data_IF_784832978539
#
_entry.id   IF_784832978539
#
_cell.length_a   1.000
_cell.length_b   1.000
_cell.length_c   1.000
_cell.angle_alpha   90.00
_cell.angle_beta   90.00
_cell.angle_gamma   90.00
#
_symmetry.space_group_name_H-M   'P 1'
#
loop_
_entity.id
_entity.type
_entity.pdbx_description
1 polymer ?
#
# COMPACT_ATOMS: atom_id res chain seq x y z
N UNK A 1 -35.60 30.08 -32.14
CA UNK A 1 -33.75 30.50 -32.52
C UNK A 1 -32.90 31.38 -32.95
N UNK A 2 -32.79 32.17 -31.94
CA UNK A 2 -31.60 33.83 -32.07
C UNK A 2 -31.05 33.94 -31.22
N UNK A 3 -31.68 33.49 -29.97
CA UNK A 3 -31.29 33.47 -28.42
C UNK A 3 -30.15 32.96 -27.87
N UNK A 4 -29.72 31.70 -28.67
CA UNK A 4 -28.94 30.40 -27.99
C UNK A 4 -27.47 30.88 -28.70
N UNK A 5 -27.88 31.90 -29.74
CA UNK A 5 -26.19 32.22 -30.69
C UNK A 5 -25.70 32.76 -30.33
N UNK A 6 -26.05 33.57 -29.41
CA UNK A 6 -25.58 35.05 -28.79
C UNK A 6 -24.77 34.94 -27.76
N UNK A 7 -25.60 33.58 -26.47
CA UNK A 7 -24.64 33.36 -25.94
C UNK A 7 -23.03 32.53 -26.03
N UNK A 8 -23.22 31.98 -27.67
CA UNK A 8 -22.23 31.39 -27.89
C UNK A 8 -20.63 32.32 -28.41
N UNK A 9 -21.40 33.59 -28.99
CA UNK A 9 -20.56 34.49 -29.52
C UNK A 9 -19.63 35.33 -28.51
N UNK A 10 -20.17 35.27 -26.90
CA UNK A 10 -19.70 36.36 -26.00
C UNK A 10 -18.58 35.47 -25.56
N UNK A 11 -18.50 34.16 -25.29
CA UNK A 11 -17.36 33.72 -25.06
C UNK A 11 -16.01 33.30 -25.98
N UNK A 12 -16.71 33.63 -27.21
CA UNK A 12 -15.47 33.62 -27.94
C UNK A 12 -14.48 34.48 -28.45
N UNK A 13 -15.43 35.61 -27.71
CA UNK A 13 -14.49 37.30 -27.94
C UNK A 13 -13.76 37.55 -25.94
N UNK A 14 -13.59 36.58 -25.26
CA UNK A 14 -12.44 36.57 -24.17
C UNK A 14 -11.73 35.92 -24.12
N UNK A 15 -11.22 34.92 -24.62
CA UNK A 15 -10.45 33.82 -24.73
C UNK A 15 -9.15 34.82 -25.79
N UNK A 16 -9.25 35.89 -26.24
CA UNK A 16 -8.11 37.03 -26.46
C UNK A 16 -7.49 37.16 -25.78
N UNK A 17 -7.65 37.04 -24.54
CA UNK A 17 -6.44 37.67 -23.62
C UNK A 17 -5.55 36.89 -23.71
N UNK A 18 -3.99 36.83 -24.42
CA UNK A 18 -3.05 36.25 -24.01
C UNK A 18 -2.82 35.53 -22.49
N UNK A 19 -3.11 33.86 -22.67
CA UNK A 19 -2.72 33.38 -21.59
C UNK A 19 -1.34 33.29 -21.15
N UNK A 20 -0.75 34.07 -21.95
CA UNK A 20 0.78 33.83 -22.25
C UNK A 20 1.63 34.69 -20.93
N UNK A 21 1.17 35.22 -19.68
CA UNK A 21 1.77 35.14 -18.67
C UNK A 21 0.93 35.51 -17.34
N UNK A 22 0.81 34.59 -16.27
CA UNK A 22 0.20 34.59 -14.67
C UNK A 22 1.50 35.29 -14.34
N UNK A 23 0.94 36.24 -13.23
CA UNK A 23 1.75 37.31 -12.29
C UNK A 23 2.40 35.98 -11.28
N UNK A 24 1.58 35.21 -10.75
CA UNK A 24 1.91 34.08 -9.77
C UNK A 24 1.27 32.59 -9.92
N UNK A 25 1.40 31.92 -9.36
CA UNK A 25 0.94 30.36 -9.05
C UNK A 25 -0.11 29.96 -9.03
N UNK A 26 -1.15 31.21 -7.86
CA UNK A 26 -2.41 31.12 -7.25
C UNK A 26 -3.14 31.47 -8.49
N UNK A 27 -2.38 32.51 -9.29
CA UNK A 27 -3.35 32.96 -10.47
C UNK A 27 -3.63 31.87 -11.45
N UNK A 28 -2.72 31.11 -12.01
CA UNK A 28 -2.77 30.11 -12.68
C UNK A 28 -3.32 29.16 -12.23
N UNK A 29 -3.38 28.66 -10.81
CA UNK A 29 -4.14 27.57 -10.44
C UNK A 29 -5.68 28.18 -10.01
N UNK A 30 -6.58 29.82 -9.85
CA UNK A 30 -7.60 29.86 -10.14
C UNK A 30 -8.11 29.65 -11.79
N UNK A 31 -7.39 30.16 -12.76
CA UNK A 31 -7.84 30.11 -14.30
C UNK A 31 -8.18 28.63 -14.53
N UNK A 32 -7.35 27.64 -14.12
CA UNK A 32 -7.62 26.47 -14.59
C UNK A 32 -8.75 25.94 -14.00
N UNK A 33 -9.10 26.18 -12.57
CA UNK A 33 -10.17 25.88 -11.86
C UNK A 33 -11.43 26.09 -12.40
N UNK A 34 -10.75 27.04 -12.78
CA UNK A 34 -12.39 28.42 -13.60
C UNK A 34 -13.03 27.55 -14.82
N UNK A 35 -11.79 26.72 -15.46
CA UNK A 35 -12.09 26.69 -17.48
C UNK A 35 -12.45 25.30 -17.01
N UNK A 36 -11.46 24.48 -15.86
CA UNK A 36 -12.24 22.74 -16.39
C UNK A 36 -13.46 22.55 -15.32
N UNK A 37 -13.87 23.59 -14.13
CA UNK A 37 -14.54 23.40 -13.50
C UNK A 37 -14.71 21.87 -12.69
N UNK A 38 -13.44 21.51 -12.14
CA UNK A 38 -13.50 20.15 -11.60
C UNK A 38 -12.87 20.40 -10.52
N UNK A 39 -13.42 20.39 -9.24
CA UNK A 39 -13.50 20.40 -7.40
C UNK A 39 -12.49 19.18 -7.13
N UNK A 40 -13.10 18.11 -7.21
CA UNK A 40 -12.74 16.66 -6.26
C UNK A 40 -11.55 15.77 -7.40
N UNK A 41 -10.46 15.21 -7.51
CA UNK A 41 -9.75 14.42 -7.97
C UNK A 41 -11.05 13.15 -8.82
N UNK A 42 -11.91 12.77 -8.61
CA UNK A 42 -12.82 11.57 -9.23
C UNK A 42 -13.41 12.31 -10.04
N UNK A 43 -13.82 13.95 -10.08
CA UNK A 43 -14.80 14.43 -11.17
C UNK A 43 -13.93 14.23 -12.73
N UNK A 44 -14.79 14.58 -13.33
CA UNK A 44 -14.22 14.12 -14.81
C UNK A 44 -14.87 15.03 -15.76
N UNK A 45 -13.73 15.74 -16.74
CA UNK A 45 -14.42 16.91 -17.36
C UNK A 45 -14.75 16.19 -18.69
N UNK A 46 -13.72 14.97 -19.17
CA UNK A 46 -14.22 14.14 -20.13
C UNK A 46 -13.74 12.17 -19.65
N UNK A 47 -15.43 12.49 -19.79
CA UNK A 47 -15.53 10.52 -19.37
C UNK A 47 -14.89 9.53 -20.06
N UNK A 48 -15.42 8.30 -20.18
CA UNK A 48 -14.52 7.20 -20.39
C UNK A 48 -14.52 7.37 -22.01
N UNK A 49 -15.78 7.64 -22.49
CA UNK A 49 -16.02 7.99 -24.23
C UNK A 49 -15.14 8.83 -25.03
N UNK A 50 -14.69 9.95 -24.10
CA UNK A 50 -14.04 11.31 -24.70
C UNK A 50 -14.98 12.32 -24.80
N UNK A 51 -16.16 12.00 -24.16
CA UNK A 51 -17.80 13.05 -24.05
C UNK A 51 -17.52 13.70 -22.58
N UNK A 52 -18.06 14.93 -22.67
CA UNK A 52 -18.59 16.32 -21.78
C UNK A 52 -17.69 17.34 -22.25
N UNK A 53 -16.42 17.47 -22.04
CA UNK A 53 -15.76 18.91 -22.74
C UNK A 53 -15.07 18.62 -24.05
N UNK A 54 -15.58 19.30 -24.53
CA UNK A 54 -15.46 19.92 -26.55
C UNK A 54 -14.22 20.07 -26.53
N UNK A 55 -12.98 21.31 -25.54
CA UNK A 55 -12.22 21.88 -25.81
C UNK A 55 -11.11 20.83 -25.15
N UNK A 56 -11.75 19.73 -24.55
CA UNK A 56 -10.34 18.68 -24.35
C UNK A 56 -10.90 17.21 -25.16
N UNK A 57 -11.14 17.42 -26.44
CA UNK A 57 -11.94 16.45 -27.04
C UNK A 57 -10.50 15.48 -27.51
N UNK A 58 -10.30 14.18 -27.94
CA UNK A 58 -8.85 13.70 -28.25
C UNK A 58 -8.02 13.22 -26.84
N UNK A 59 -8.86 13.78 -25.49
CA UNK A 59 -8.95 13.28 -24.34
C UNK A 59 -9.78 12.02 -24.33
N UNK A 60 -9.89 11.81 -23.09
CA UNK A 60 -11.12 10.92 -22.23
C UNK A 60 -10.09 10.72 -20.75
N UNK A 61 -11.39 10.36 -20.02
CA UNK A 61 -11.35 10.31 -18.74
C UNK A 61 -10.32 11.07 -18.13
N UNK A 62 -10.30 12.14 -18.23
CA UNK A 62 -9.77 13.57 -17.97
C UNK A 62 -10.30 14.15 -16.42
N UNK A 63 -9.45 13.94 -15.73
CA UNK A 63 -9.20 14.52 -14.19
C UNK A 63 -8.42 15.04 -13.61
N UNK A 64 -8.33 15.98 -12.63
CA UNK A 64 -7.33 16.43 -11.97
C UNK A 64 -6.21 15.77 -11.09
N UNK A 65 -5.13 15.80 -11.08
CA UNK A 65 -4.21 15.71 -10.20
C UNK A 65 -4.11 16.53 -9.09
N UNK A 66 -3.87 17.80 -9.67
CA UNK A 66 -3.12 19.28 -9.16
C UNK A 66 -4.23 20.10 -10.05
N UNK A 67 -4.55 21.01 -9.55
CA UNK A 67 -5.49 22.24 -9.90
C UNK A 67 -4.58 22.88 -10.56
N UNK A 68 -4.23 23.35 -11.70
CA UNK A 68 -3.60 24.06 -12.79
C UNK A 68 -1.84 23.50 -12.50
N UNK A 69 -1.75 22.45 -12.44
CA UNK A 69 -0.73 22.04 -12.52
C UNK A 69 -0.66 20.74 -13.23
N UNK A 70 -1.31 19.61 -13.06
CA UNK A 70 -1.37 18.63 -13.53
C UNK A 70 -2.95 17.94 -13.43
N UNK A 71 -2.71 16.63 -14.86
CA UNK A 71 -4.09 16.42 -15.13
C UNK A 71 -3.60 15.09 -15.62
N UNK A 72 -4.46 14.34 -15.28
CA UNK A 72 -4.44 12.49 -15.88
C UNK A 72 -5.97 12.27 -17.35
N UNK A 73 -5.47 11.53 -17.73
CA UNK A 73 -6.86 10.61 -18.77
C UNK A 73 -5.92 9.63 -19.27
N UNK A 74 -6.29 9.47 -20.02
CA UNK A 74 -5.87 8.86 -21.56
C UNK A 74 -6.57 9.46 -23.36
N UNK A 75 -5.74 8.57 -24.41
CA UNK A 75 -5.93 8.89 -25.46
C UNK A 75 -7.73 8.73 -25.94
N UNK A 76 -8.16 9.20 -26.56
CA UNK A 76 -9.62 8.79 -27.25
C UNK A 76 -9.59 8.13 -28.39
N UNK A 77 -8.25 7.18 -28.47
CA UNK A 77 -8.42 6.66 -29.88
C UNK A 77 -9.55 5.78 -30.44
N UNK A 78 -9.93 4.75 -29.36
CA UNK A 78 -10.72 3.59 -29.90
C UNK A 78 -12.72 3.97 -30.15
N UNK A 79 -12.70 4.93 -29.54
CA UNK A 79 -13.92 5.83 -29.11
C UNK A 79 -13.93 7.03 -30.37
N UNK A 80 -12.64 7.20 -30.53
CA UNK A 80 -12.59 8.55 -31.51
C UNK A 80 -13.91 8.27 -32.86
N UNK A 81 -14.34 10.06 -32.97
CA UNK A 81 -15.60 9.59 -33.98
C UNK A 81 -15.16 9.81 -35.55
N UNK A 82 -14.04 10.22 -36.03
CA UNK A 82 -13.65 9.58 -37.24
C UNK A 82 -12.34 9.11 -37.51
N UNK A 83 -11.18 9.48 -36.55
CA UNK A 83 -9.42 8.42 -37.02
C UNK A 83 -9.56 7.71 -36.04
N UNK A 84 -10.37 6.33 -35.22
CA UNK A 84 -10.78 5.08 -34.65
C UNK A 84 -9.33 4.63 -34.93
N UNK A 85 -8.46 4.61 -33.69
CA UNK A 85 -7.00 3.94 -33.39
C UNK A 85 -7.10 2.76 -32.20
N UNK A 86 -6.07 2.04 -32.63
CA UNK A 86 -5.81 1.06 -31.17
C UNK A 86 -5.83 2.15 -30.06
N UNK A 87 -6.62 1.53 -28.91
CA UNK A 87 -6.21 2.16 -27.24
C UNK A 87 -4.51 1.97 -27.26
N UNK A 88 -4.25 0.98 -27.51
CA UNK A 88 -2.22 1.30 -27.27
C UNK A 88 -1.59 2.00 -27.96
N UNK A 89 -2.19 3.04 -28.72
CA UNK A 89 -1.59 4.21 -29.42
C UNK A 89 -1.59 5.47 -28.48
N UNK A 90 -0.75 6.25 -28.39
CA UNK A 90 -0.15 7.73 -28.07
C UNK A 90 -1.95 8.37 -28.38
N UNK A 91 -1.63 9.72 -28.04
CA UNK A 91 -2.87 10.87 -27.96
C UNK A 91 -2.97 10.55 -29.26
N UNK A 92 -4.58 10.84 -29.96
CA UNK A 92 -4.46 11.80 -31.37
C UNK A 92 -3.94 13.14 -31.46
N UNK A 93 -4.07 13.47 -32.59
CA UNK A 93 -3.18 14.98 -32.51
C UNK A 93 -4.08 15.62 -32.68
N UNK A 94 -5.31 15.84 -32.35
CA UNK A 94 -6.47 16.36 -32.18
C UNK A 94 -6.39 17.36 -30.49
N UNK A 95 -6.38 16.01 -29.81
CA UNK A 95 -6.14 15.68 -28.30
C UNK A 95 -4.46 16.93 -28.43
N UNK A 96 -3.55 16.23 -28.84
CA UNK A 96 -2.67 17.08 -28.42
C UNK A 96 -2.40 18.80 -28.84
N UNK A 97 -3.29 18.98 -30.23
CA UNK A 97 -3.45 20.30 -30.90
C UNK A 97 -4.49 20.94 -29.48
N UNK A 98 -5.56 20.09 -28.99
CA UNK A 98 -6.53 20.93 -28.28
C UNK A 98 -5.69 21.37 -26.37
N UNK A 99 -5.09 20.13 -26.18
CA UNK A 99 -3.85 20.59 -24.84
C UNK A 99 -3.05 21.70 -24.87
N UNK A 100 -2.68 22.00 -26.14
CA UNK A 100 -1.56 22.70 -26.66
C UNK A 100 -2.41 24.16 -26.67
N UNK A 101 -3.33 24.21 -27.05
CA UNK A 101 -4.12 25.84 -27.47
C UNK A 101 -5.19 25.82 -25.53
N UNK A 102 -4.77 25.24 -24.94
CA UNK A 102 -5.19 25.09 -23.38
C UNK A 102 -3.98 25.64 -22.98
N UNK A 103 -2.69 25.76 -23.57
CA UNK A 103 -1.20 26.25 -22.49
C UNK A 103 -0.73 25.26 -21.84
N UNK A 104 -1.06 24.38 -22.05
CA UNK A 104 -0.13 22.63 -21.49
C UNK A 104 1.25 22.78 -22.20
N UNK A 105 2.29 22.45 -21.13
CA UNK A 105 3.64 22.76 -21.40
C UNK A 105 3.94 21.39 -21.62
N UNK A 106 3.34 20.27 -21.52
CA UNK A 106 3.68 19.03 -21.68
C UNK A 106 2.31 17.78 -21.75
N UNK A 107 2.56 16.89 -22.49
CA UNK A 107 1.90 15.75 -22.53
C UNK A 107 3.14 15.03 -22.36
N UNK A 108 2.56 13.82 -21.32
CA UNK A 108 3.33 12.54 -21.25
C UNK A 108 2.63 11.24 -21.18
N UNK A 109 3.04 10.36 -22.38
CA UNK A 109 2.70 9.19 -22.09
C UNK A 109 3.45 8.10 -21.64
N UNK A 110 2.73 7.55 -20.95
CA UNK A 110 3.11 6.58 -19.55
C UNK A 110 3.26 4.88 -20.07
N UNK A 111 3.14 4.84 -20.80
CA UNK A 111 3.54 3.22 -21.89
C UNK A 111 4.69 3.28 -22.58
N UNK A 112 5.91 2.32 -22.94
CA UNK A 112 6.97 2.15 -23.55
C UNK A 112 6.53 1.63 -24.95
N UNK A 113 5.71 1.81 -25.70
CA UNK A 113 5.39 1.07 -26.42
C UNK A 113 4.50 1.93 -27.71
N UNK A 114 4.88 1.96 -28.96
CA UNK A 114 3.77 2.80 -30.04
C UNK A 114 4.20 4.25 -29.87
N UNK A 115 4.79 4.63 -29.50
CA UNK A 115 5.87 5.91 -29.18
C UNK A 115 6.30 6.76 -30.27
N UNK A 116 7.00 5.46 -31.07
CA UNK A 116 7.89 5.90 -32.51
C UNK A 116 7.10 6.90 -33.37
N UNK A 117 5.84 6.82 -33.42
CA UNK A 117 5.12 7.10 -34.67
C UNK A 117 3.97 8.57 -33.75
N UNK A 118 4.27 8.84 -32.70
CA UNK A 118 3.88 10.41 -32.47
C UNK A 118 5.11 11.43 -32.22
N UNK A 119 3.94 12.45 -32.99
CA UNK A 119 5.05 14.13 -32.66
C UNK A 119 5.66 14.38 -31.16
N UNK A 120 6.77 14.67 -31.33
CA UNK A 120 7.53 14.98 -30.05
C UNK A 120 7.23 16.52 -29.78
N UNK A 121 6.71 17.13 -30.75
CA UNK A 121 6.31 18.22 -30.08
C UNK A 121 4.60 18.80 -30.70
N UNK A 122 3.64 19.88 -30.53
CA UNK A 122 2.75 20.09 -30.94
C UNK A 122 2.33 21.49 -30.76
N UNK A 123 2.18 22.35 -31.70
CA UNK A 123 1.95 23.80 -31.86
C UNK A 123 0.38 24.36 -31.36
N UNK A 124 0.31 25.25 -30.82
CA UNK A 124 -1.18 25.54 -30.64
C UNK A 124 -1.31 26.47 -32.06
N UNK A 125 -2.23 27.22 -31.89
CA UNK A 125 -2.82 27.99 -32.91
C UNK A 125 -2.09 29.43 -32.90
N UNK A 126 -1.80 30.13 -31.36
CA UNK A 126 -1.13 31.20 -31.05
C UNK A 126 0.24 31.02 -30.87
N UNK A 127 0.77 29.88 -30.87
CA UNK A 127 2.29 29.68 -30.90
C UNK A 127 2.96 29.14 -29.66
N UNK A 128 2.42 28.82 -29.01
CA UNK A 128 2.67 27.61 -27.66
C UNK A 128 2.99 26.54 -28.19
N UNK A 129 3.97 26.04 -27.39
CA UNK A 129 4.70 24.74 -27.67
C UNK A 129 4.00 23.96 -26.78
N UNK A 130 3.65 22.71 -27.00
CA UNK A 130 3.30 21.61 -26.00
C UNK A 130 4.70 20.74 -26.37
N UNK A 131 5.20 19.74 -25.78
CA UNK A 131 6.60 18.77 -25.67
C UNK A 131 5.93 17.66 -25.52
N UNK A 132 6.13 16.65 -25.74
CA UNK A 132 5.44 15.18 -25.94
C UNK A 132 6.29 14.21 -25.29
N UNK A 133 6.00 13.70 -24.29
CA UNK A 133 7.22 12.51 -23.72
C UNK A 133 6.68 11.28 -24.00
N UNK A 134 7.87 10.30 -23.65
CA UNK A 134 7.61 8.91 -23.39
C UNK A 134 8.57 8.67 -21.74
N UNK A 135 7.57 8.83 -20.83
CA UNK A 135 8.47 8.67 -19.73
C UNK A 135 7.45 7.73 -18.83
N UNK A 136 8.07 6.20 -18.62
CA UNK A 136 6.76 5.06 -18.02
C UNK A 136 5.98 5.20 -16.85
N UNK A 137 7.30 5.94 -15.84
CA UNK A 137 7.16 6.29 -14.09
C UNK A 137 7.56 4.88 -13.56
N UNK A 138 7.71 3.79 -14.34
CA UNK A 138 8.10 2.16 -13.48
C UNK A 138 9.54 2.28 -12.86
N UNK A 139 10.47 2.79 -13.25
CA UNK A 139 11.62 3.26 -12.73
C UNK A 139 11.64 4.38 -11.93
N UNK A 140 12.54 4.40 -10.95
CA UNK A 140 12.64 5.56 -9.71
C UNK A 140 13.15 6.70 -10.08
N UNK A 141 13.99 6.53 -11.21
CA UNK A 141 14.34 7.38 -12.33
C UNK A 141 13.24 8.16 -12.89
N UNK A 142 12.40 7.54 -13.61
CA UNK A 142 11.52 8.28 -14.93
C UNK A 142 10.03 8.74 -13.25
N UNK A 143 9.86 8.37 -12.20
CA UNK A 143 9.25 8.40 -11.65
C UNK A 143 9.99 10.01 -11.32
N UNK A 144 11.35 10.36 -10.60
CA UNK A 144 12.10 11.46 -10.31
C UNK A 144 11.37 12.77 -10.82
N UNK A 145 11.57 12.52 -12.23
CA UNK A 145 11.88 13.43 -13.49
C UNK A 145 10.21 13.75 -13.93
N UNK A 146 8.97 13.25 -13.21
CA UNK A 146 7.54 13.24 -13.28
C UNK A 146 7.78 14.18 -12.35
N UNK A 147 7.80 13.65 -10.95
CA UNK A 147 7.46 14.51 -10.16
C UNK A 147 8.64 15.84 -10.14
N UNK A 148 9.69 16.15 -10.56
CA UNK A 148 10.57 17.59 -10.97
C UNK A 148 9.96 18.47 -11.90
N UNK A 149 9.14 17.45 -12.74
CA UNK A 149 8.33 18.37 -13.88
C UNK A 149 7.13 18.88 -13.44
N UNK A 150 6.43 18.25 -12.28
CA UNK A 150 5.50 18.53 -11.65
C UNK A 150 6.08 19.83 -10.57
N UNK A 151 6.64 19.70 -10.13
CA UNK A 151 7.47 20.55 -9.24
C UNK A 151 7.93 22.03 -9.96
N UNK A 152 8.34 21.95 -11.02
CA UNK A 152 8.85 22.90 -11.86
C UNK A 152 6.94 23.74 -12.30
N UNK A 153 6.25 22.77 -12.96
CA UNK A 153 4.87 23.68 -13.55
C UNK A 153 4.67 24.35 -11.52
N UNK A 154 4.69 23.50 -10.68
CA UNK A 154 3.74 24.22 -9.55
C UNK A 154 4.39 25.82 -9.21
N UNK A 155 6.30 25.75 -9.09
CA UNK A 155 6.97 26.78 -8.65
C UNK A 155 6.93 27.95 -10.05
N UNK A 156 6.77 27.54 -11.04
CA UNK A 156 7.10 28.57 -12.40
C UNK A 156 5.71 28.89 -12.91
N UNK A 157 5.14 30.17 -12.77
CA UNK A 157 3.45 30.24 -13.18
C UNK A 157 3.47 30.96 -14.52
N UNK A 158 4.93 30.79 -15.24
CA UNK A 158 4.91 30.45 -16.92
C UNK A 158 5.02 28.97 -17.62
N UNK A 159 5.08 27.81 -16.75
CA UNK A 159 5.09 26.15 -16.96
C UNK A 159 3.35 26.21 -17.07
N UNK A 160 2.90 25.47 -18.06
CA UNK A 160 1.30 25.66 -18.14
C UNK A 160 1.86 23.88 -17.14
N UNK A 161 0.28 23.27 -17.54
CA UNK A 161 0.20 22.13 -17.09
C UNK A 161 0.14 20.82 -17.60
N UNK A 162 0.71 19.57 -16.72
CA UNK A 162 1.39 18.51 -17.47
C UNK A 162 -0.09 17.48 -17.93
N UNK A 163 -0.42 16.65 -19.07
CA UNK A 163 -1.13 15.80 -18.94
C UNK A 163 -0.61 14.22 -18.81
N UNK A 164 -0.57 13.78 -17.89
CA UNK A 164 -0.08 12.47 -18.01
C UNK A 164 -1.08 11.35 -18.06
N UNK A 165 -0.77 10.27 -19.89
CA UNK A 165 -2.19 9.81 -19.60
C UNK A 165 -0.87 8.21 -19.77
N UNK A 166 -2.40 7.38 -20.16
CA UNK A 166 -1.87 5.59 -20.17
C UNK A 166 -3.34 5.64 -21.27
N UNK A 167 -3.64 4.25 -21.74
CA UNK A 167 -4.64 4.26 -22.81
C UNK A 167 -5.72 4.48 -22.13
N UNK A 168 -6.43 3.99 -20.85
CA UNK A 168 -8.00 4.33 -20.53
C UNK A 168 -8.09 5.22 -19.88
N UNK A 169 -6.82 6.24 -18.90
CA UNK A 169 -6.79 6.98 -17.98
C UNK A 169 -6.67 6.24 -17.00
N UNK A 170 -6.61 5.02 -16.49
CA UNK A 170 -6.75 4.61 -15.09
C UNK A 170 -5.89 4.00 -14.39
N UNK A 171 -5.13 2.72 -14.79
CA UNK A 171 -4.28 2.36 -14.16
C UNK A 171 -3.15 3.18 -13.56
N UNK A 172 -2.02 3.12 -14.81
CA UNK A 172 -0.40 3.41 -15.24
C UNK A 172 -0.73 5.40 -14.47
N UNK A 173 -1.59 6.05 -15.29
CA UNK A 173 -1.69 7.47 -15.02
C UNK A 173 -2.38 8.25 -13.36
N UNK A 174 -3.45 6.93 -13.09
CA UNK A 174 -3.31 6.76 -11.66
C UNK A 174 -2.98 6.13 -10.37
N UNK A 175 -1.96 5.84 -11.13
CA UNK A 175 -0.52 5.21 -10.21
C UNK A 175 0.82 6.70 -9.81
N UNK A 176 0.30 7.06 -10.79
CA UNK A 176 1.43 8.16 -10.79
C UNK A 176 0.67 9.39 -10.11
N UNK A 177 -0.57 9.43 -10.13
CA UNK A 177 -1.46 10.45 -9.75
C UNK A 177 -1.17 10.50 -8.05
N UNK A 178 -1.07 9.00 -7.53
CA UNK A 178 -1.29 8.89 -6.39
C UNK A 178 0.00 8.92 -5.64
N UNK A 179 1.13 9.01 -6.47
CA UNK A 179 2.60 9.38 -6.19
C UNK A 179 2.32 10.82 -6.21
N UNK A 180 1.67 11.50 -7.09
CA UNK A 180 1.98 13.22 -7.07
C UNK A 180 1.19 13.54 -5.75
N UNK A 181 0.06 13.01 -5.42
CA UNK A 181 -0.73 13.16 -4.37
C UNK A 181 0.16 12.83 -3.02
N UNK A 182 0.74 12.20 -2.94
CA UNK A 182 1.88 11.88 -1.51
C UNK A 182 2.69 12.65 -1.63
N UNK A 183 3.67 13.31 -2.71
CA UNK A 183 4.23 14.42 -2.40
C UNK A 183 4.12 15.79 -2.54
N UNK A 184 2.38 16.11 -3.18
CA UNK A 184 2.17 17.13 -2.97
C UNK A 184 1.25 17.41 -2.24
N UNK A 185 0.30 16.86 -1.93
CA UNK A 185 -0.91 17.02 -0.79
C UNK A 185 -1.16 16.16 0.14
N UNK A 186 0.46 15.80 0.62
CA UNK A 186 0.37 15.39 2.13
C UNK A 186 -0.50 13.20 2.35
N UNK A 187 -0.60 13.13 1.06
CA UNK A 187 -1.74 12.00 1.30
C UNK A 187 -1.20 10.64 1.83
N UNK A 188 -1.85 10.19 2.60
CA UNK A 188 -1.37 9.13 3.37
C UNK A 188 -1.38 7.57 2.84
N UNK A 189 -0.57 6.66 3.04
CA UNK A 189 -0.16 5.34 2.71
C UNK A 189 -1.57 4.67 2.20
N UNK A 190 -1.97 4.36 3.07
CA UNK A 190 -3.74 3.74 2.86
C UNK A 190 -4.61 4.28 1.69
N UNK A 191 -4.73 6.15 1.83
CA UNK A 191 -5.37 6.86 1.34
C UNK A 191 -4.85 6.99 -0.12
N UNK A 192 -3.59 6.69 -0.57
CA UNK A 192 -3.04 6.83 -1.68
C UNK A 192 -3.46 6.00 -2.35
N UNK A 193 -3.61 4.49 -1.55
CA UNK A 193 -3.86 3.53 -2.40
C UNK A 193 -5.29 3.37 -2.57
N UNK A 194 -6.20 4.07 -1.65
CA UNK A 194 -7.99 3.94 -1.80
C UNK A 194 -8.19 5.30 -3.22
N UNK A 195 -7.34 6.09 -3.21
CA UNK A 195 -7.70 7.09 -3.97
C UNK A 195 -7.45 6.35 -5.57
N UNK A 196 -6.29 5.46 -5.55
CA UNK A 196 -5.53 4.58 -6.52
C UNK A 196 -7.06 3.72 -7.23
N UNK A 197 -7.63 3.03 -5.88
CA UNK A 197 -8.53 1.88 -6.32
C UNK A 197 -9.93 2.31 -6.71
N UNK A 198 -10.35 3.98 -5.85
CA UNK A 198 -11.66 4.27 -6.57
C UNK A 198 -11.30 4.90 -8.22
N UNK A 199 -10.09 5.54 -8.19
CA UNK A 199 -10.17 5.75 -9.49
C UNK A 199 -9.70 4.90 -10.14
N UNK A 200 -9.77 3.42 -10.52
CA UNK A 200 -9.28 2.51 -11.25
C UNK A 200 -10.41 1.58 -11.79
N UNK A 201 -10.35 1.05 -13.07
CA UNK A 201 -11.40 0.02 -13.20
C UNK A 201 -10.63 -1.51 -12.79
N UNK A 202 -11.18 -2.45 -12.75
CA UNK A 202 -10.79 -3.95 -12.27
C UNK A 202 -9.53 -4.05 -11.77
N UNK A 203 -9.33 -3.55 -10.78
CA UNK A 203 -8.30 -3.45 -9.76
C UNK A 203 -8.67 -4.74 -8.59
N UNK A 204 -9.62 -5.09 -8.73
CA UNK A 204 -9.06 -6.41 -8.16
C UNK A 204 -8.42 -7.64 -8.25
N UNK A 205 -7.97 -7.39 -9.12
CA UNK A 205 -6.97 -9.04 -9.35
C UNK A 205 -5.90 -8.30 -10.33
N UNK A 206 -4.45 -8.64 -9.40
CA UNK A 206 -3.33 -8.71 -10.24
C UNK A 206 -2.42 -6.91 -9.98
N UNK A 207 -2.47 -6.62 -8.99
CA UNK A 207 -2.08 -5.06 -8.51
C UNK A 207 -1.30 -5.30 -7.70
N UNK A 208 -1.64 -6.00 -6.63
CA UNK A 208 -0.47 -5.58 -5.69
C UNK A 208 0.59 -5.14 -5.39
N UNK A 209 1.96 -5.58 -6.46
CA UNK A 209 2.77 -4.86 -7.36
C UNK A 209 2.66 -2.65 -7.22
N UNK A 210 1.38 -2.46 -7.75
CA UNK A 210 1.28 -1.20 -7.48
C UNK A 210 1.04 -1.12 -6.38
N UNK A 211 -0.44 -1.44 -6.00
CA UNK A 211 -0.29 -1.28 -4.25
C UNK A 211 0.98 -0.86 -3.56
N UNK A 212 1.44 -2.14 -2.89
CA UNK A 212 2.51 -1.90 -2.57
C UNK A 212 3.72 -0.50 -2.99
N UNK A 213 4.22 -0.04 -4.41
CA UNK A 213 4.72 0.79 -4.52
C UNK A 213 3.96 1.77 -4.25
N UNK A 214 2.40 2.33 -4.34
CA UNK A 214 1.98 3.59 -3.27
C UNK A 214 2.60 3.79 -2.31
N UNK A 215 2.43 2.25 -1.14
CA UNK A 215 3.08 2.45 0.15
C UNK A 215 4.46 2.78 0.30
N UNK A 216 5.22 2.05 -0.64
CA UNK A 216 6.71 1.96 -0.55
C UNK A 216 7.57 3.80 -0.77
N UNK A 217 6.68 4.54 -1.74
CA UNK A 217 6.97 5.96 -1.82
C UNK A 217 6.81 6.75 -0.60
N UNK A 218 8.20 7.18 -0.49
CA UNK A 218 8.50 8.62 0.55
C UNK A 218 8.45 10.06 -0.39
N UNK A 219 7.82 10.68 0.40
CA UNK A 219 7.97 12.05 -0.57
C UNK A 219 9.36 12.79 -0.58
N UNK A 220 9.82 13.26 -1.31
CA UNK A 220 11.68 13.57 -1.38
C UNK A 220 11.15 15.47 -0.93
N UNK A 221 12.24 15.33 0.46
CA UNK A 221 12.20 16.36 0.90
C UNK A 221 12.63 17.84 0.20
N UNK A 222 13.32 17.63 -0.85
CA UNK A 222 13.78 18.62 -1.36
C UNK A 222 12.76 19.15 -2.69
N UNK A 223 11.80 18.51 -3.04
CA UNK A 223 10.60 18.64 -3.77
C UNK A 223 9.00 19.33 -2.77
N UNK A 224 9.66 19.92 -1.62
CA UNK A 224 8.92 20.36 -0.21
C UNK A 224 8.34 21.67 -1.28
N UNK A 225 6.55 22.00 -1.30
CA UNK A 225 6.06 22.78 -1.26
C UNK A 225 5.57 23.72 -0.04
N UNK A 226 5.04 24.76 0.00
CA UNK A 226 4.33 26.04 0.49
C UNK A 226 3.07 25.95 0.91
N UNK A 227 2.65 25.94 2.32
CA UNK A 227 1.81 25.33 2.42
C UNK A 227 0.00 25.98 2.02
N UNK A 228 0.46 26.93 1.49
CA UNK A 228 -1.09 28.00 0.73
C UNK A 228 -0.80 27.34 -0.70
N UNK A 229 0.54 27.10 -1.28
CA UNK A 229 0.57 26.72 -2.53
C UNK A 229 -0.25 25.49 -2.32
N UNK A 230 0.34 24.82 -1.68
CA UNK A 230 -0.62 22.96 -1.47
C UNK A 230 -2.48 23.11 -1.72
N UNK A 231 -2.95 23.64 -0.28
CA UNK A 231 -3.90 24.35 -0.40
C UNK A 231 -4.50 24.48 -1.59
N UNK A 232 -4.19 25.46 -2.04
CA UNK A 232 -4.65 25.47 -3.33
C UNK A 232 -4.60 24.60 -4.55
N UNK A 233 -3.43 24.22 -5.07
CA UNK A 233 -3.48 22.69 -6.13
C UNK A 233 -4.36 21.66 -5.52
N UNK A 234 -4.27 21.08 -4.16
CA UNK A 234 -4.79 19.82 -3.63
C UNK A 234 -6.32 19.87 -3.80
N UNK A 235 -6.90 18.91 -5.03
CA UNK A 235 -7.97 18.79 -5.23
C UNK A 235 -8.81 18.11 -3.71
N UNK A 236 -10.07 18.21 -4.08
CA UNK A 236 -10.57 17.19 -2.52
C UNK A 236 -10.75 15.93 -3.09
N UNK A 237 -10.74 15.07 -2.55
CA UNK A 237 -10.46 13.78 -2.41
C UNK A 237 -11.78 13.18 -1.96
N UNK A 238 -11.98 11.85 -2.43
CA UNK A 238 -13.25 11.08 -1.76
C UNK A 238 -12.37 10.33 0.15
N UNK A 239 -13.15 10.82 1.42
CA UNK A 239 -12.55 10.32 2.00
C UNK A 239 -13.12 8.47 2.13
N UNK A 240 -11.58 8.30 2.67
CA UNK A 240 -11.82 6.45 2.95
C UNK A 240 -12.48 6.53 3.88
N UNK A 241 -13.66 5.38 3.74
CA UNK A 241 -14.83 5.06 4.69
C UNK A 241 -14.08 4.72 5.99
N UNK A 242 -14.63 5.15 7.38
CA UNK A 242 -14.23 5.38 8.84
C UNK A 242 -13.87 3.68 9.23
N UNK A 243 -14.83 2.69 8.72
CA UNK A 243 -14.20 1.37 9.22
C UNK A 243 -13.20 1.16 8.49
N UNK A 244 -13.09 1.42 7.13
CA UNK A 244 -11.65 1.00 6.57
C UNK A 244 -10.40 1.52 7.11
N UNK A 245 -10.61 2.92 7.33
CA UNK A 245 -9.26 3.65 8.34
C UNK A 245 -9.02 3.03 9.35
N UNK A 246 -9.68 2.23 10.29
CA UNK A 246 -9.79 2.00 11.15
C UNK A 246 -9.05 0.93 11.44
N UNK A 247 -9.46 -0.20 10.49
CA UNK A 247 -9.14 -1.43 10.21
C UNK A 247 -7.55 -1.22 9.62
N UNK A 248 -7.48 -0.24 8.72
CA UNK A 248 -5.57 -0.03 8.71
C UNK A 248 -5.05 0.15 9.55
N UNK A 249 -4.98 1.22 10.41
CA UNK A 249 -4.95 1.91 11.83
C UNK A 249 -4.46 0.39 12.66
N UNK A 250 -5.45 -0.14 12.56
CA UNK A 250 -5.23 -1.25 13.81
C UNK A 250 -4.20 -2.29 13.15
N UNK A 251 -4.02 -2.56 11.64
CA UNK A 251 -2.95 -3.11 11.20
C UNK A 251 -1.85 -2.87 11.12
N UNK A 252 -1.61 -1.58 11.18
CA UNK A 252 -0.61 -0.60 11.16
C UNK A 252 0.68 -0.85 12.48
N UNK A 253 -0.93 -0.43 13.72
CA UNK A 253 -0.53 -0.63 14.61
C UNK A 253 0.06 -2.44 15.28
N UNK A 254 -0.23 -3.08 14.92
CA UNK A 254 -0.08 -4.43 15.10
C UNK A 254 1.10 -4.49 14.18
N UNK A 255 1.47 -4.75 13.48
CA UNK A 255 2.44 -4.43 13.03
C UNK A 255 3.28 -4.15 13.62
N UNK A 256 3.37 -2.66 13.75
CA UNK A 256 4.46 -1.87 14.68
C UNK A 256 4.88 -2.67 15.67
N UNK A 257 3.81 -3.00 16.63
CA UNK A 257 3.87 -4.07 17.72
C UNK A 257 4.78 -4.68 17.63
N UNK A 258 4.43 -5.95 16.20
CA UNK A 258 5.19 -7.17 16.35
C UNK A 258 6.74 -6.54 15.94
N UNK A 259 7.03 -5.50 15.41
CA UNK A 259 8.55 -5.43 15.17
C UNK A 259 8.88 -4.48 16.16
N UNK A 260 8.83 -4.08 17.33
CA UNK A 260 8.93 -3.44 18.50
C UNK A 260 9.93 -3.85 19.16
N UNK A 261 11.05 -3.21 19.25
CA UNK A 261 12.36 -3.31 20.20
C UNK A 261 12.46 -2.28 21.30
N UNK A 262 12.60 -2.88 22.19
CA UNK A 262 12.48 -2.19 23.66
C UNK A 262 14.22 -1.71 23.72
N UNK A 263 14.56 -0.60 23.71
CA UNK A 263 16.00 -0.03 24.10
C UNK A 263 16.26 0.01 25.65
N UNK A 264 17.80 -0.71 26.04
CA UNK A 264 17.69 -0.49 27.48
C UNK A 264 19.02 0.39 27.30
N UNK A 265 19.06 1.29 28.26
CA UNK A 265 20.69 2.04 28.77
C UNK A 265 21.56 1.31 29.20
N UNK A 266 22.76 1.94 28.92
CA UNK A 266 23.70 1.06 29.12
C UNK A 266 24.26 0.54 30.86
N UNK A 267 24.54 -0.67 30.52
CA UNK A 267 24.53 -1.29 32.61
C UNK A 267 23.91 -1.13 32.79
N UNK A 268 22.42 -1.53 32.08
CA UNK A 268 20.93 -1.22 33.15
C UNK A 268 19.97 -2.43 32.51
N UNK A 269 19.11 -2.66 33.70
CA UNK A 269 18.58 -3.69 33.11
C UNK A 269 17.02 -3.10 33.60
N UNK A 270 17.50 -2.11 34.02
CA UNK A 270 15.81 -1.41 34.75
C UNK A 270 14.85 -0.89 33.41
N UNK A 271 13.27 -1.19 33.33
CA UNK A 271 12.47 -0.92 32.59
C UNK A 271 12.06 0.35 32.08
N UNK A 272 12.49 1.41 31.27
CA UNK A 272 12.11 2.44 31.37
C UNK A 272 11.01 3.28 31.27
N UNK A 273 10.16 4.17 31.65
CA UNK A 273 9.03 4.79 31.59
C UNK A 273 8.34 4.27 30.24
N UNK A 274 8.95 4.84 28.99
CA UNK A 274 8.58 4.59 27.97
C UNK A 274 9.06 3.31 27.07
N UNK A 275 9.96 2.46 27.54
CA UNK A 275 10.03 1.22 27.45
C UNK A 275 8.32 0.39 27.87
N UNK A 276 7.70 1.34 29.03
CA UNK A 276 6.27 0.26 29.41
C UNK A 276 5.60 0.53 28.52
N UNK A 277 5.07 1.76 27.58
CA UNK A 277 4.42 1.75 26.88
C UNK A 277 4.47 1.10 25.64
N UNK A 278 5.30 0.60 25.07
CA UNK A 278 5.76 -0.71 24.15
C UNK A 278 5.56 -2.09 24.42
N UNK A 279 5.68 -2.27 25.89
CA UNK A 279 5.71 -3.69 26.40
C UNK A 279 4.13 -3.77 26.71
N UNK A 280 3.41 -2.80 27.22
CA UNK A 280 2.02 -2.90 27.34
C UNK A 280 0.88 -3.16 26.13
N UNK A 281 1.66 -2.71 24.98
CA UNK A 281 1.30 -2.75 23.56
C UNK A 281 1.03 -4.29 23.28
N UNK A 282 2.17 -5.15 23.64
CA UNK A 282 2.49 -6.09 23.35
C UNK A 282 1.69 -7.39 24.54
N UNK A 283 1.74 -7.08 25.68
CA UNK A 283 0.70 -7.32 26.18
C UNK A 283 -0.68 -7.84 25.96
N UNK A 284 -1.47 -6.35 25.71
CA UNK A 284 -2.96 -6.48 25.39
C UNK A 284 -2.80 -7.41 23.98
N UNK A 285 -1.82 -7.83 23.09
CA UNK A 285 -1.87 -8.44 21.51
C UNK A 285 -1.38 -9.57 22.35
N UNK A 286 -0.75 -10.28 23.34
CA UNK A 286 -0.04 -11.32 23.70
C UNK A 286 -1.93 -11.88 24.66
N UNK A 287 -2.56 -11.34 25.08
CA UNK A 287 -3.79 -11.66 25.95
C UNK A 287 -4.80 -11.70 24.94
N UNK A 288 -4.97 -11.09 23.60
CA UNK A 288 -6.05 -11.47 22.87
C UNK A 288 -5.41 -12.54 21.66
N UNK A 289 -4.31 -12.85 21.80
CA UNK A 289 -4.35 -14.11 20.81
C UNK A 289 -2.98 -14.79 21.30
N UNK A 290 -3.79 -16.03 21.88
CA UNK A 290 -3.43 -16.95 22.85
C UNK A 290 -2.35 -18.05 22.12
N UNK A 291 -2.78 -17.72 20.49
CA UNK A 291 -2.50 -19.61 19.92
C UNK A 291 -0.77 -19.19 19.23
N UNK A 292 -0.31 -18.33 19.86
CA UNK A 292 1.47 -18.40 19.53
C UNK A 292 2.13 -17.82 20.66
N UNK A 293 3.83 -18.61 20.94
CA UNK A 293 4.32 -18.52 22.18
C UNK A 293 5.80 -17.78 21.24
N UNK A 294 6.45 -17.04 22.93
CA UNK A 294 7.70 -16.26 22.17
C UNK A 294 8.41 -16.39 23.20
N UNK A 295 9.49 -15.65 22.56
CA UNK A 295 10.69 -15.36 23.12
C UNK A 295 11.52 -14.51 23.63
N UNK A 296 11.21 -13.96 24.55
CA UNK A 296 11.91 -12.89 25.07
C UNK A 296 13.71 -12.57 25.27
N UNK A 297 14.41 -11.71 24.17
CA UNK A 297 15.55 -12.09 23.72
C UNK A 297 16.52 -10.69 24.02
N UNK A 298 17.36 -11.05 25.00
CA UNK A 298 17.97 -9.62 25.52
C UNK A 298 19.21 -9.54 25.13
N UNK A 299 19.86 -8.49 24.50
CA UNK A 299 21.16 -8.55 23.91
C UNK A 299 21.47 -7.10 23.98
N UNK A 300 23.09 -7.32 24.17
CA UNK A 300 24.37 -6.10 24.45
C UNK A 300 24.81 -5.94 23.19
N UNK A 301 25.50 -4.20 23.49
CA UNK A 301 26.62 -3.47 22.75
C UNK A 301 27.75 -4.75 22.42
N UNK A 302 28.93 -4.49 21.48
CA UNK A 302 29.97 -4.94 21.40
C UNK A 302 31.02 -4.80 22.91
N UNK A 303 30.28 -3.69 23.61
CA UNK A 303 31.71 -3.15 24.67
C UNK A 303 31.26 -4.50 25.46
N UNK A 304 32.38 -4.90 26.15
CA UNK A 304 32.52 -5.77 27.36
C UNK A 304 32.70 -7.54 27.44
N UNK A 305 32.72 -7.58 28.67
CA UNK A 305 33.72 -9.02 28.71
C UNK A 305 32.22 -10.09 28.23
N UNK A 306 32.55 -11.32 27.01
CA UNK A 306 31.59 -11.90 26.87
C UNK A 306 30.48 -12.35 28.01
N UNK A 307 30.90 -12.96 29.38
CA UNK A 307 30.73 -13.03 30.64
C UNK A 307 29.81 -12.07 30.90
N UNK A 308 30.20 -10.64 31.18
CA UNK A 308 29.34 -9.81 31.96
C UNK A 308 28.36 -9.49 31.07
N UNK A 309 28.51 -8.99 29.66
CA UNK A 309 26.91 -8.73 28.09
C UNK A 309 26.13 -10.13 28.55
N UNK A 310 26.55 -11.54 28.81
CA UNK A 310 25.96 -12.64 28.89
C UNK A 310 24.64 -12.16 29.70
N UNK A 311 25.48 -12.06 31.08
CA UNK A 311 24.59 -11.75 32.62
C UNK A 311 23.92 -10.60 32.19
N UNK A 312 24.09 -9.17 31.90
CA UNK A 312 23.28 -8.49 31.86
C UNK A 312 21.91 -8.78 30.67
N UNK A 313 22.46 -9.37 29.55
CA UNK A 313 21.34 -9.20 28.80
C UNK A 313 20.07 -10.62 29.34
N UNK A 314 20.55 -11.44 29.78
CA UNK A 314 20.10 -12.35 30.61
C UNK A 314 18.99 -11.83 32.21
N UNK A 315 19.41 -10.88 32.17
CA UNK A 315 19.13 -10.00 33.37
C UNK A 315 18.00 -9.37 32.49
N UNK A 316 17.89 -8.37 31.71
CA UNK A 316 17.38 -7.74 30.95
C UNK A 316 15.93 -8.84 30.50
N UNK A 317 16.27 -9.35 29.83
CA UNK A 317 15.31 -10.51 29.10
C UNK A 317 14.20 -10.84 30.11
N UNK A 318 14.87 -11.53 31.40
CA UNK A 318 14.37 -11.44 32.40
C UNK A 318 13.39 -10.67 33.24
N UNK A 319 13.87 -9.39 33.34
CA UNK A 319 13.09 -8.87 34.06
C UNK A 319 11.59 -8.49 32.88
N UNK A 320 11.40 -8.23 31.96
CA UNK A 320 10.36 -8.28 30.66
C UNK A 320 9.40 -9.33 30.88
N UNK A 321 10.09 -10.49 31.32
CA UNK A 321 9.70 -11.97 31.38
C UNK A 321 8.83 -11.75 32.76
N UNK A 322 9.64 -11.40 33.32
CA UNK A 322 8.86 -11.17 34.96
C UNK A 322 7.68 -10.40 35.34
N UNK A 323 7.89 -9.27 34.41
CA UNK A 323 6.81 -8.39 34.32
C UNK A 323 5.71 -8.69 33.32
N UNK A 324 5.62 -9.51 32.36
CA UNK A 324 4.70 -10.22 31.35
C UNK A 324 3.70 -11.27 31.83
N UNK A 325 4.54 -11.70 33.27
CA UNK A 325 3.71 -12.77 34.39
C UNK A 325 3.33 -11.96 35.02
N UNK A 326 3.53 -10.74 35.78
CA UNK A 326 2.89 -10.27 36.58
C UNK A 326 1.71 -9.85 35.80
N UNK A 327 1.86 -9.04 35.10
CA UNK A 327 1.02 -8.34 34.09
C UNK A 327 -0.50 -9.35 33.40
N UNK A 328 -0.28 -10.85 33.76
CA UNK A 328 -1.10 -12.04 33.53
C UNK A 328 -0.65 -12.79 32.50
N UNK A 329 -0.05 -12.51 31.62
CA UNK A 329 0.67 -13.89 30.73
C UNK A 329 1.02 -15.11 31.38
N UNK A 330 0.57 -16.46 30.42
CA UNK A 330 0.63 -17.49 30.64
C UNK A 330 2.32 -17.95 30.87
N UNK A 331 2.59 -18.71 31.71
CA UNK A 331 4.33 -19.03 31.54
C UNK A 331 4.42 -19.73 30.91
N UNK A 332 3.29 -20.86 29.97
CA UNK A 332 3.66 -22.02 29.08
C UNK A 332 3.89 -21.21 27.77
N UNK A 333 3.90 -19.73 27.93
CA UNK A 333 3.48 -19.56 26.40
C UNK A 333 4.68 -18.39 26.18
N UNK A 334 5.70 -18.41 27.39
CA UNK A 334 6.57 -16.97 27.13
C UNK A 334 8.15 -17.79 27.66
N UNK A 335 8.52 -17.71 26.93
CA UNK A 335 10.39 -18.04 27.50
C UNK A 335 11.43 -16.71 27.19
N UNK A 336 12.60 -16.87 28.04
CA UNK A 336 13.59 -15.60 27.89
C UNK A 336 15.05 -16.23 27.69
N UNK A 337 15.89 -15.22 26.92
CA UNK A 337 17.50 -15.77 26.74
C UNK A 337 17.98 -14.27 26.72
N UNK A 338 19.09 -14.31 27.23
CA UNK A 338 20.50 -13.29 26.57
C UNK A 338 21.06 -13.94 25.91
N UNK A 339 21.15 -13.54 24.97
CA UNK A 339 22.22 -13.20 23.68
C UNK A 339 23.33 -12.95 23.70
N UNK A 340 23.57 -12.12 25.30
CA UNK A 340 24.95 -11.14 24.87
C UNK A 340 25.08 -10.29 23.75
N UNK A 341 26.44 -9.92 23.30
CA UNK A 341 26.80 -9.55 21.69
C UNK A 341 26.75 -10.20 20.98
N UNK A 342 26.45 -11.61 20.72
CA UNK A 342 26.38 -12.71 19.92
C UNK A 342 25.63 -12.23 18.02
N UNK A 343 24.09 -11.19 18.51
CA UNK A 343 23.34 -10.81 18.07
C UNK A 343 23.43 -9.00 17.50
N UNK A 344 24.50 -8.68 16.98
CA UNK A 344 24.53 -7.10 16.92
C UNK A 344 23.55 -7.22 15.51
N UNK A 345 22.70 -5.87 15.81
CA UNK A 345 22.18 -5.01 14.51
C UNK A 345 23.34 -4.82 13.72
N UNK A 346 24.02 -3.86 14.88
CA UNK A 346 24.95 -2.44 13.98
C UNK A 346 26.71 -3.19 14.33
N UNK A 347 27.31 -3.53 13.88
CA UNK A 347 28.37 -3.90 14.17
C UNK A 347 29.46 -2.86 13.93
N UNK A 348 28.98 -1.53 13.96
CA UNK A 348 30.13 -0.50 14.08
C UNK A 348 30.22 -0.56 15.25
N UNK A 349 31.59 0.47 16.01
CA UNK A 349 31.60 0.61 17.01
C UNK A 349 31.88 2.13 17.65
N UNK A 350 30.56 2.19 17.66
CA UNK A 350 29.96 3.96 18.09
C UNK A 350 28.92 3.90 18.91
N UNK A 351 28.52 5.05 19.64
CA UNK A 351 27.17 5.30 20.38
C UNK A 351 25.57 4.72 19.72
N UNK A 352 25.59 5.28 18.40
CA UNK A 352 24.70 4.96 17.85
C UNK A 352 24.26 3.45 17.78
N UNK A 353 25.56 3.01 16.58
CA UNK A 353 25.23 1.17 16.75
C UNK A 353 25.15 0.09 18.50
N UNK A 354 26.29 0.90 19.16
CA UNK A 354 25.67 0.36 20.87
C UNK A 354 24.38 0.67 21.15
N UNK A 355 23.60 1.65 21.04
CA UNK A 355 22.37 2.50 21.32
C UNK A 355 21.48 1.18 20.68
N UNK A 356 21.60 0.91 19.14
CA UNK A 356 20.74 -0.13 18.32
C UNK A 356 20.68 -1.28 19.24
N UNK A 357 22.03 -1.53 19.52
CA UNK A 357 22.50 -3.54 20.15
C UNK A 357 21.69 -3.09 21.29
N UNK A 358 21.67 -2.40 22.05
CA UNK A 358 21.31 -2.57 23.38
C UNK A 358 19.92 -2.92 23.28
N UNK A 359 18.96 -3.94 23.33
CA UNK A 359 17.44 -4.19 23.15
C UNK A 359 16.96 -5.32 23.76
N UNK A 360 15.97 -5.35 23.98
CA UNK A 360 14.94 -6.55 23.96
C UNK A 360 14.24 -6.93 22.40
N UNK A 361 14.18 -8.32 21.69
CA UNK A 361 13.72 -8.46 21.03
C UNK A 361 12.29 -9.70 21.10
N UNK A 362 11.17 -9.72 21.02
CA UNK A 362 10.28 -10.33 20.94
C UNK A 362 10.43 -11.72 19.54
N UNK A 363 10.64 -12.89 19.61
CA UNK A 363 10.73 -13.60 18.61
C UNK A 363 9.69 -14.70 18.64
N UNK A 364 8.80 -15.04 17.78
CA UNK A 364 7.98 -15.93 18.08
C UNK A 364 8.34 -17.92 17.92
N UNK A 365 8.02 -18.65 18.54
CA UNK A 365 8.76 -19.48 18.97
C UNK A 365 7.58 -21.24 18.31
N UNK A 366 6.41 -20.55 18.80
CA UNK A 366 5.75 -21.44 17.65
C UNK A 366 4.34 -20.55 17.86
N UNK A 367 3.52 -21.07 16.70
CA UNK A 367 2.09 -20.78 16.48
C UNK A 367 1.42 -22.38 16.23
N UNK A 368 0.41 -22.15 17.04
CA UNK A 368 -0.88 -23.47 17.34
C UNK A 368 -2.14 -23.02 17.30
N UNK A 369 -2.76 -22.26 16.25
CA UNK A 369 -3.53 -21.75 15.79
C UNK A 369 -4.92 -23.02 14.86
N UNK A 370 -5.22 -23.10 15.84
CA UNK A 370 -6.42 -24.27 15.26
C UNK A 370 -7.98 -23.38 15.19
N UNK A 371 -8.59 -23.99 13.68
CA UNK A 371 -9.83 -23.85 13.07
C UNK A 371 -10.54 -24.71 12.88
N UNK A 372 -11.91 -24.42 13.62
CA UNK A 372 -12.99 -25.54 14.00
C UNK A 372 -13.53 -25.62 12.49
N UNK A 373 -13.87 -26.78 11.89
CA UNK A 373 -15.07 -26.65 10.67
C UNK A 373 -16.02 -27.44 11.05
N UNK A 374 -17.15 -27.12 10.47
CA UNK A 374 -18.32 -27.82 10.20
C UNK A 374 -18.29 -29.13 9.38
N UNK A 375 -19.07 -30.14 10.25
CA UNK A 375 -19.25 -31.36 9.28
C UNK A 375 -19.47 -31.25 7.54
N UNK A 376 -18.71 -32.08 6.85
CA UNK A 376 -18.11 -31.42 5.40
C UNK A 376 -18.15 -30.17 4.87
N UNK A 377 -17.57 -29.27 5.52
CA UNK A 377 -17.94 -28.17 5.04
C UNK A 377 -16.10 -27.52 5.08
N UNK A 378 -15.76 -26.94 4.25
CA UNK A 378 -14.06 -26.13 4.08
C UNK A 378 -14.27 -25.03 3.73
N UNK A 379 -15.45 -23.79 3.93
CA UNK A 379 -15.39 -22.81 3.89
C UNK A 379 -14.82 -22.02 5.35
N UNK A 380 -13.83 -21.25 5.28
CA UNK A 380 -13.49 -20.13 6.55
C UNK A 380 -14.57 -20.48 7.22
N UNK A 381 -14.67 -20.23 8.80
CA UNK A 381 -15.46 -19.69 9.67
C UNK A 381 -15.32 -18.66 10.02
N UNK A 382 -16.30 -17.76 9.44
CA UNK A 382 -16.20 -16.09 9.99
C UNK A 382 -15.36 -15.39 11.67
N UNK A 383 -16.05 -16.66 12.65
CA UNK A 383 -14.95 -16.46 13.94
C UNK A 383 -14.03 -16.57 14.06
N UNK A 384 -12.79 -17.46 12.81
CA UNK A 384 -11.77 -17.35 12.85
C UNK A 384 -10.90 -16.18 11.53
N UNK A 385 -11.86 -15.62 10.85
CA UNK A 385 -11.15 -14.68 10.03
C UNK A 385 -10.37 -13.47 11.04
N UNK A 386 -10.69 -13.15 12.13
CA UNK A 386 -10.07 -12.60 13.01
C UNK A 386 -8.74 -12.46 13.26
N UNK A 387 -8.57 -14.11 13.48
CA UNK A 387 -7.27 -14.46 14.16
C UNK A 387 -5.99 -15.06 12.53
N UNK A 388 -6.88 -15.71 11.78
CA UNK A 388 -6.34 -15.62 10.44
C UNK A 388 -5.23 -14.16 9.88
N UNK A 389 -6.34 -13.39 9.80
CA UNK A 389 -6.04 -11.58 9.74
C UNK A 389 -4.68 -11.19 10.66
N UNK A 390 -4.68 -11.73 11.96
CA UNK A 390 -2.82 -11.73 13.06
C UNK A 390 -2.19 -12.21 11.91
N UNK A 391 -2.85 -13.89 11.72
CA UNK A 391 -1.68 -14.72 11.40
C UNK A 391 -1.12 -14.24 9.65
N UNK A 392 -1.71 -13.70 8.84
CA UNK A 392 -0.84 -12.76 7.79
C UNK A 392 -0.23 -12.00 8.10
N UNK A 393 -0.60 -11.12 9.41
CA UNK A 393 -0.15 -9.93 9.34
C UNK A 393 1.68 -10.28 10.22
N UNK A 394 1.50 -11.14 11.05
CA UNK A 394 2.75 -11.40 11.56
C UNK A 394 3.83 -11.99 10.74
N UNK A 395 2.97 -12.80 9.73
CA UNK A 395 3.92 -13.56 8.40
C UNK A 395 4.60 -12.37 7.57
N UNK A 396 3.90 -11.19 7.44
CA UNK A 396 4.31 -10.25 6.60
C UNK A 396 5.26 -9.38 7.26
N UNK A 397 5.21 -9.41 8.57
CA UNK A 397 6.16 -8.53 9.72
C UNK A 397 7.40 -9.68 9.00
N UNK A 398 7.51 -10.86 9.73
CA UNK A 398 8.52 -11.51 9.84
C UNK A 398 8.53 -12.53 8.63
N UNK A 399 9.14 -12.11 7.53
CA UNK A 399 9.32 -12.48 6.30
C UNK A 399 10.31 -14.12 6.17
N UNK A 400 10.70 -13.89 7.27
CA UNK A 400 11.97 -15.40 7.76
C UNK A 400 10.73 -16.61 8.00
N UNK A 401 9.50 -16.23 8.84
CA UNK A 401 8.80 -17.36 9.17
C UNK A 401 8.46 -18.22 8.37
N UNK A 402 8.01 -19.73 8.39
CA UNK A 402 7.21 -20.42 7.21
C UNK A 402 6.56 -21.20 8.28
N UNK A 403 5.30 -21.42 7.84
CA UNK A 403 4.18 -22.34 8.40
C UNK A 403 3.46 -23.50 7.33
N UNK A 404 3.39 -24.49 8.19
CA UNK A 404 2.44 -25.26 7.86
C UNK A 404 1.15 -25.46 8.20
N UNK A 405 0.19 -25.85 7.45
CA UNK A 405 -1.04 -26.08 7.63
C UNK A 405 -1.74 -27.57 7.68
N UNK A 406 -2.18 -27.99 8.60
CA UNK A 406 -2.40 -29.16 8.87
C UNK A 406 -3.96 -29.31 8.93
N UNK A 407 -4.68 -29.86 7.73
CA UNK A 407 -5.76 -30.44 8.02
C UNK A 407 -6.28 -31.42 8.23
N UNK A 408 -7.20 -31.82 9.34
CA UNK A 408 -7.75 -33.05 10.00
C UNK A 408 -8.91 -33.39 9.36
N UNK A 409 -9.73 -34.06 9.88
CA UNK A 409 -10.95 -34.86 9.95
C UNK A 409 -11.44 -35.71 10.69
N UNK A 410 -12.67 -36.08 11.48
CA UNK A 410 -13.42 -37.07 12.07
C UNK A 410 -12.55 -38.60 11.18
N UNK A 411 -13.25 -39.29 12.25
CA UNK A 411 -13.32 -40.70 11.47
C UNK A 411 -14.60 -41.32 10.61
N UNK A 412 -15.56 -40.11 10.64
CA UNK A 412 -17.07 -40.63 10.12
C UNK A 412 -17.01 -40.87 8.64
N UNK A 413 -17.61 -41.61 7.99
CA UNK A 413 -17.72 -42.16 6.24
C UNK A 413 -15.96 -42.46 5.51
N UNK A 414 -16.49 -42.11 4.67
CA UNK A 414 -15.49 -42.45 3.37
C UNK A 414 -13.65 -42.21 3.78
N UNK A 415 -12.63 -42.82 3.65
CA UNK A 415 -11.06 -42.84 4.66
C UNK A 415 -11.11 -41.64 2.98
N UNK A 416 -11.07 -41.82 1.75
CA UNK A 416 -10.45 -40.90 0.81
C UNK A 416 -11.52 -39.68 0.41
N UNK A 417 -12.64 -39.88 0.49
CA UNK A 417 -13.37 -38.26 0.93
C UNK A 417 -12.80 -37.70 2.25
N UNK A 418 -12.70 -37.98 3.35
CA UNK A 418 -11.88 -37.09 4.60
C UNK A 418 -10.73 -36.99 4.04
N UNK A 419 -9.53 -37.28 3.41
CA UNK A 419 -8.51 -37.34 3.07
C UNK A 419 -8.51 -35.83 2.06
N UNK A 420 -9.42 -35.49 0.89
CA UNK A 420 -9.65 -34.81 0.15
C UNK A 420 -10.29 -33.56 1.14
N UNK A 421 -10.84 -33.90 1.64
CA UNK A 421 -11.89 -32.50 2.31
C UNK A 421 -10.48 -32.33 3.13
N UNK A 422 -9.88 -32.88 4.01
CA UNK A 422 -8.93 -32.41 4.64
C UNK A 422 -7.89 -31.36 4.10
N UNK A 423 -7.23 -31.89 2.74
CA UNK A 423 -6.78 -31.09 2.06
C UNK A 423 -6.88 -29.84 1.23
N UNK A 424 -8.39 -30.25 0.73
CA UNK A 424 -9.27 -28.62 0.71
C UNK A 424 -9.40 -27.40 1.84
N UNK A 425 -9.95 -27.89 3.12
CA UNK A 425 -9.58 -26.99 4.28
C UNK A 425 -8.19 -26.38 4.32
N UNK A 426 -7.37 -27.04 3.92
CA UNK A 426 -6.01 -26.53 4.72
C UNK A 426 -5.67 -25.39 3.09
N UNK A 427 -5.90 -26.34 2.33
CA UNK A 427 -5.77 -25.17 0.68
C UNK A 427 -6.66 -24.33 1.04
N UNK A 428 -7.88 -24.22 1.62
CA UNK A 428 -8.97 -22.55 1.71
C UNK A 428 -7.85 -21.89 2.36
N UNK A 429 -7.36 -22.48 3.75
CA UNK A 429 -6.92 -21.49 4.37
C UNK A 429 -5.35 -20.74 3.90
N UNK A 430 -4.51 -21.56 3.12
CA UNK A 430 -3.53 -21.61 2.42
C UNK A 430 -3.66 -20.23 1.52
N UNK A 431 -4.43 -20.83 0.61
CA UNK A 431 -5.59 -19.82 -0.31
C UNK A 431 -5.97 -18.33 0.39
N UNK A 432 -6.45 -18.33 1.19
CA UNK A 432 -6.64 -17.11 2.06
C UNK A 432 -5.17 -16.25 2.36
N UNK A 433 -4.28 -16.87 2.82
CA UNK A 433 -2.96 -16.00 3.33
C UNK A 433 -2.35 -15.77 2.44
N UNK A 434 -2.34 -16.67 1.34
CA UNK A 434 -1.30 -16.40 0.19
C UNK A 434 -2.06 -14.80 -0.74
N UNK A 435 -3.38 -15.30 -0.70
CA UNK A 435 -4.32 -13.96 -1.45
C UNK A 435 -4.04 -12.18 -0.36
N UNK A 436 -3.84 -12.92 0.49
CA UNK A 436 -3.56 -11.45 1.55
C UNK A 436 -1.66 -11.14 1.20
N UNK A 437 -1.48 -11.62 0.54
CA UNK A 437 0.29 -10.73 0.23
C UNK A 437 1.60 -11.50 0.91
N UNK A 438 1.15 -13.10 1.87
CA UNK A 438 1.95 -13.66 2.10
C UNK A 438 2.99 -14.51 1.23
N UNK A 439 4.50 -14.29 0.98
CA UNK A 439 4.66 -14.91 -0.22
C UNK A 439 4.83 -16.78 0.60
N UNK A 440 4.09 -16.86 -0.45
CA UNK A 440 4.04 -18.27 -0.95
C UNK A 440 5.09 -19.70 -0.47
N UNK A 441 6.06 -18.98 -0.58
CA UNK A 441 7.16 -19.91 -0.40
C UNK A 441 7.22 -20.33 1.10
N UNK A 442 6.59 -19.10 2.02
CA UNK A 442 6.94 -19.62 3.47
C UNK A 442 5.68 -20.50 4.02
N UNK A 443 4.24 -20.51 3.32
CA UNK A 443 3.24 -21.54 3.55
C UNK A 443 3.15 -22.52 2.89
N UNK A 444 3.33 -23.74 3.59
CA UNK A 444 2.86 -25.00 3.07
C UNK A 444 1.78 -25.55 3.30
N UNK A 445 0.89 -26.22 2.87
CA UNK A 445 -0.10 -27.26 3.54
C UNK A 445 -0.07 -28.53 3.33
N UNK A 446 -1.22 -29.45 3.67
CA UNK A 446 -1.25 -31.25 3.92
C UNK A 446 -2.48 -31.26 4.63
N UNK A 447 -2.98 -32.44 4.03
CA UNK A 447 -4.41 -32.82 4.63
C UNK A 447 -3.95 -34.43 5.39
N UNK A 448 -3.51 -34.44 6.56
CA UNK A 448 -3.73 -35.72 7.23
C UNK A 448 -5.21 -36.73 7.21
N UNK A 449 -6.17 -36.11 6.48
CA UNK A 449 -7.60 -37.05 6.81
C UNK A 449 -8.06 -37.25 8.18
N UNK A 450 -8.11 -38.76 8.58
CA UNK A 450 -8.16 -39.77 9.70
C UNK A 450 -7.40 -39.73 10.84
N UNK A 451 -6.07 -39.15 9.70
CA UNK A 451 -4.82 -40.26 10.30
C UNK A 451 -4.34 -40.14 11.55
N UNK A 452 -4.27 -38.53 11.92
CA UNK A 452 -4.11 -37.98 13.13
C UNK A 452 -5.09 -37.39 13.97
N UNK A 453 -5.59 -37.94 14.51
CA UNK A 453 -7.12 -37.48 16.10
C UNK A 453 -6.28 -37.33 16.86
N UNK A 454 -6.72 -36.22 17.73
CA UNK A 454 -6.20 -35.61 18.89
C UNK A 454 -7.07 -36.12 19.88
N UNK A 455 -8.77 -35.97 19.35
CA UNK A 455 -9.46 -36.09 20.66
C UNK A 455 -10.18 -37.98 20.03
N UNK A 456 -10.98 -38.21 21.24
CA UNK A 456 -12.16 -39.58 21.01
C UNK A 456 -12.92 -39.19 19.79
N UNK A 457 -12.66 -40.33 18.66
CA UNK A 457 -13.95 -40.20 17.47
C UNK A 457 -15.17 -40.79 17.95
N UNK A 458 -15.30 -41.41 19.63
CA UNK A 458 -16.54 -42.01 20.53
C UNK A 458 -17.36 -41.33 20.79
N UNK A 459 -17.47 -39.80 20.79
CA UNK A 459 -18.14 -38.73 21.07
C UNK A 459 -18.34 -37.46 19.86
N UNK A 460 -19.34 -36.83 19.87
CA UNK A 460 -19.72 -36.08 18.99
C UNK A 460 -18.71 -35.05 19.43
N UNK A 461 -18.54 -34.32 20.49
CA UNK A 461 -17.78 -33.74 20.88
C UNK A 461 -16.28 -33.77 20.43
N UNK A 462 -15.80 -35.02 20.45
CA UNK A 462 -14.47 -35.06 20.11
C UNK A 462 -13.99 -35.25 18.79
N UNK A 463 -15.60 -35.71 17.92
CA UNK A 463 -15.39 -35.54 16.28
C UNK A 463 -15.41 -34.26 16.16
N UNK A 464 -16.21 -33.50 17.08
CA UNK A 464 -15.86 -32.02 16.50
C UNK A 464 -14.32 -31.19 16.43
N UNK A 465 -14.13 -31.29 17.50
CA UNK A 465 -12.86 -31.08 18.08
C UNK A 465 -11.49 -31.66 16.94
N UNK A 466 -12.15 -32.46 16.63
CA UNK A 466 -10.72 -33.40 15.17
C UNK A 466 -11.36 -32.84 14.10
N UNK A 467 -11.95 -32.07 13.17
CA UNK A 467 -12.23 -31.25 12.86
C UNK A 467 -11.46 -30.36 12.36
N UNK A 468 -10.19 -30.05 12.09
CA UNK A 468 -9.21 -28.94 12.59
C UNK A 468 -8.72 -28.66 11.70
N UNK A 469 -8.11 -27.15 11.54
CA UNK A 469 -6.63 -26.84 10.98
C UNK A 469 -6.11 -27.06 11.87
N UNK A 470 -4.87 -26.82 11.91
CA UNK A 470 -3.88 -26.60 12.73
C UNK A 470 -2.50 -25.55 11.94
N UNK A 471 -2.39 -24.57 12.27
CA UNK A 471 -1.28 -23.97 11.66
C UNK A 471 0.07 -23.89 12.67
N UNK A 472 1.11 -24.36 11.56
CA UNK A 472 2.16 -24.47 12.79
C UNK A 472 3.37 -23.96 12.07
N UNK A 473 4.42 -23.30 12.82
CA UNK A 473 5.31 -22.95 12.23
C UNK A 473 6.35 -24.25 11.63
N UNK A 474 6.93 -23.43 10.85
CA UNK A 474 8.04 -25.06 9.86
C UNK A 474 9.52 -24.38 9.72
N UNK A 475 9.97 -25.19 10.31
CA UNK A 475 11.63 -24.78 9.86
C UNK A 475 12.22 -25.16 8.34
N UNK A 476 11.42 -26.31 7.99
CA UNK A 476 12.03 -26.91 6.64
C UNK A 476 11.10 -26.98 5.94
N UNK A 477 10.57 -25.66 5.31
CA UNK A 477 9.51 -25.46 4.31
C UNK A 477 10.25 -25.18 2.72
#
# INVERSE_FOLDING_TARGET
MRIIFFFFLFHQLLFSQKINTFNNSLEKVGFYKDLFNLDCAEDKATNNRGNGNPILYGTRNFRTILHGVAYRGGGNNYYHKSDKRNNKNPLPDDGLINLANLNFDAAVYLYKVNFDTAPLEMNSDDGHKLKYYQISGNEKSEMRTLLEMTYESITNPNKGPLYLHCWNGWHQSGYVSAILLKQFCDLGDEEAVYYWKNNTDTWNNGYDRIKTAIREFKPYSNLKIEDDIKQSICPCLDEMPEEVRLESTEKEKLKNTLLTTIPFANNSADISPGSLTAIDEYIIMLKENKFFNIEIGGHTSSIGTEIYNQGISDKRAKVVFDYLISEGIEIERITYKGYGETKLLDSENNSIAHDKNRRIEFKITSINHEIQFKKNQYEIPETSIKQLLFTVELLNANPEYKIIIEGHTDNSGDIMFNQNLSELRAKSVYNFIINRGVNKNNVGYIGYGINKPRYSNETEEGRNKNRRIEIKLNEEL
#
